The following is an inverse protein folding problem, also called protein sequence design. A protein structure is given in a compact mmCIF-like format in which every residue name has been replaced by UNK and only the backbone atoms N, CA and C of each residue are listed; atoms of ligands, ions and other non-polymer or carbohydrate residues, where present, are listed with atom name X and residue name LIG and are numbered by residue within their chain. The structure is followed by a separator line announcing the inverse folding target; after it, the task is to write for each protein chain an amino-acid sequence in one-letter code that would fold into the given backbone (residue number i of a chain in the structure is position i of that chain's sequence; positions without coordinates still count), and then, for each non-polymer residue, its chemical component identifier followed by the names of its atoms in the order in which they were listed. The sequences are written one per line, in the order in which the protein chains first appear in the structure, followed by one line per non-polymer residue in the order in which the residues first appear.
data_IF_961362375839
#
_entry.id   IF_961362375839
#
_cell.length_a   1.000
_cell.length_b   1.000
_cell.length_c   1.000
_cell.angle_alpha   90.00
_cell.angle_beta   90.00
_cell.angle_gamma   90.00
#
_symmetry.space_group_name_H-M   'P 1'
#
loop_
_entity.id
_entity.type
_entity.pdbx_description
1 polymer ?
#
# COMPACT_ATOMS: atom_id res chain seq x y z
N UNK A 1 -27.65 -6.68 5.66
CA UNK A 1 -26.44 -6.75 6.83
C UNK A 1 -25.52 -6.02 5.80
N UNK A 2 -24.99 -5.38 6.07
CA UNK A 2 -23.42 -4.55 5.07
C UNK A 2 -22.35 -4.89 6.14
N UNK A 3 -22.17 -5.54 5.14
CA UNK A 3 -20.37 -6.17 5.41
C UNK A 3 -19.26 -5.12 6.09
N UNK A 4 -19.30 -5.39 7.08
CA UNK A 4 -18.21 -4.75 8.35
C UNK A 4 -16.66 -5.27 7.47
N UNK A 5 -16.67 -4.39 6.19
CA UNK A 5 -15.33 -4.36 5.21
C UNK A 5 -14.67 -2.85 5.58
N UNK A 6 -13.13 -3.58 5.79
CA UNK A 6 -11.98 -2.19 5.31
C UNK A 6 -12.90 -1.42 4.06
N UNK A 7 -12.60 -0.18 4.12
CA UNK A 7 -12.84 0.64 2.91
C UNK A 7 -11.92 0.97 2.75
N UNK A 8 -11.11 0.90 1.54
CA UNK A 8 -10.10 1.54 1.07
C UNK A 8 -10.06 2.47 -0.02
N UNK A 9 -9.27 3.71 0.28
CA UNK A 9 -9.40 4.57 -1.31
C UNK A 9 -8.20 4.39 -1.70
N UNK A 10 -8.32 4.18 -3.11
CA UNK A 10 -6.92 4.01 -4.02
C UNK A 10 -6.29 5.74 -4.34
N UNK A 11 -5.59 6.35 -4.07
CA UNK A 11 -5.12 7.59 -4.83
C UNK A 11 -3.74 7.61 -4.93
N UNK A 12 -3.70 8.19 -6.33
CA UNK A 12 -1.67 8.35 -6.99
C UNK A 12 -1.40 9.77 -6.17
N UNK A 13 -0.15 9.42 -5.19
CA UNK A 13 0.31 10.65 -5.14
C UNK A 13 2.13 10.47 -5.21
N UNK A 14 2.21 11.80 -6.11
CA UNK A 14 3.39 11.64 -6.68
C UNK A 14 4.63 12.17 -5.87
N UNK A 15 4.40 12.97 -4.82
CA UNK A 15 5.45 13.04 -3.79
C UNK A 15 4.91 12.49 -2.14
N UNK A 16 5.64 12.49 -1.26
CA UNK A 16 5.36 12.20 0.23
C UNK A 16 3.98 12.83 0.75
N UNK A 17 4.71 14.39 0.03
CA UNK A 17 3.79 15.75 0.74
C UNK A 17 2.50 15.33 0.58
N UNK A 18 2.02 14.77 -0.82
CA UNK A 18 0.74 15.04 -1.56
C UNK A 18 -0.08 14.08 -0.79
N UNK A 19 0.78 12.65 -0.34
CA UNK A 19 0.16 11.44 0.69
C UNK A 19 -0.40 12.09 1.90
N UNK A 20 0.47 13.11 2.49
CA UNK A 20 0.54 13.62 3.96
C UNK A 20 -0.59 14.24 3.91
N UNK A 21 -0.71 15.85 2.89
CA UNK A 21 -1.75 16.47 2.96
C UNK A 21 -2.82 15.66 2.65
N UNK A 22 -3.58 14.42 1.56
CA UNK A 22 -4.68 13.92 1.63
C UNK A 22 -4.72 13.11 2.65
N UNK A 23 -3.83 12.41 3.68
CA UNK A 23 -4.21 11.61 4.33
C UNK A 23 -4.54 12.46 5.81
N UNK A 24 -3.95 13.74 6.26
CA UNK A 24 -4.48 14.74 6.88
C UNK A 24 -5.68 15.70 6.72
N UNK A 25 -6.46 15.46 5.77
CA UNK A 25 -7.66 16.21 4.97
C UNK A 25 -8.48 15.26 5.38
N UNK A 26 -8.55 13.59 5.24
CA UNK A 26 -8.79 12.47 5.66
C UNK A 26 -9.30 11.90 6.74
N UNK A 27 -8.21 12.65 7.92
CA UNK A 27 -8.41 12.15 9.45
C UNK A 27 -9.10 13.54 9.64
N UNK A 28 -9.45 14.71 9.29
CA UNK A 28 -9.64 16.31 9.34
C UNK A 28 -11.57 15.25 9.45
N UNK A 29 -11.94 14.72 8.03
CA UNK A 29 -12.78 14.15 7.64
C UNK A 29 -13.41 13.46 8.68
N UNK A 30 -12.78 12.19 8.69
CA UNK A 30 -13.05 11.32 10.10
C UNK A 30 -13.31 12.13 11.17
N UNK A 31 -12.81 13.05 11.70
CA UNK A 31 -13.17 13.80 12.85
C UNK A 31 -14.55 14.63 12.77
N UNK A 32 -14.78 15.62 11.83
CA UNK A 32 -15.62 16.20 11.63
C UNK A 32 -17.02 15.80 11.34
N UNK A 33 -17.03 14.00 10.92
CA UNK A 33 -18.45 13.27 11.09
C UNK A 33 -18.20 12.92 12.03
N UNK A 34 -17.54 12.83 13.29
CA UNK A 34 -17.58 12.01 14.48
C UNK A 34 -17.38 10.08 14.03
N UNK A 35 -16.71 10.29 13.43
CA UNK A 35 -16.29 8.82 12.75
C UNK A 35 -15.76 7.90 14.08
N UNK A 36 -15.41 7.10 14.27
CA UNK A 36 -14.32 6.20 15.52
C UNK A 36 -13.92 5.41 13.99
N UNK A 37 -13.09 5.85 13.41
CA UNK A 37 -12.09 4.77 12.35
C UNK A 37 -10.72 5.02 12.46
N UNK A 38 -9.81 3.75 12.29
CA UNK A 38 -8.50 3.96 12.22
C UNK A 38 -8.33 4.19 11.03
N UNK A 39 -7.14 5.23 10.69
CA UNK A 39 -7.01 5.88 9.47
C UNK A 39 -5.20 5.32 9.11
N UNK A 40 -5.19 4.73 8.36
CA UNK A 40 -3.72 4.22 7.58
C UNK A 40 -3.48 4.34 6.21
N UNK A 41 -2.22 4.65 6.10
CA UNK A 41 -1.93 4.29 4.36
C UNK A 41 -1.21 3.55 4.09
N UNK A 42 -1.01 2.60 3.03
CA UNK A 42 0.06 1.80 2.53
C UNK A 42 0.67 2.22 0.78
N UNK A 43 1.74 2.15 0.65
CA UNK A 43 1.89 2.04 -0.79
C UNK A 43 1.48 0.57 -0.88
N UNK A 44 0.36 0.74 -2.54
CA UNK A 44 0.01 -0.45 -3.14
C UNK A 44 0.76 -1.20 -3.81
N UNK A 45 2.07 -1.52 -4.43
CA UNK A 45 3.04 -2.05 -4.54
C UNK A 45 3.95 -1.97 -3.68
N UNK A 46 4.40 -1.42 -2.33
CA UNK A 46 5.75 -2.00 -1.21
C UNK A 46 5.39 -3.05 -0.72
N UNK A 47 3.78 -3.60 -0.30
CA UNK A 47 3.78 -4.78 0.16
C UNK A 47 4.06 -5.76 -0.88
N UNK A 48 3.81 -5.57 -1.86
CA UNK A 48 4.24 -6.88 -2.85
C UNK A 48 5.45 -7.00 -3.56
N UNK A 49 6.55 -5.67 -3.41
CA UNK A 49 7.56 -5.97 -3.65
C UNK A 49 8.91 -5.62 -2.58
N UNK A 50 8.22 -5.34 -1.33
CA UNK A 50 9.37 -5.23 -0.13
C UNK A 50 9.73 -6.31 0.53
N UNK A 51 8.83 -7.72 0.29
CA UNK A 51 9.37 -9.03 0.27
C UNK A 51 11.01 -9.57 -0.72
N UNK A 52 10.64 -8.66 -1.65
CA UNK A 52 12.08 -9.03 -2.59
C UNK A 52 13.10 -8.02 -2.52
N UNK A 53 12.40 -6.20 -2.73
CA UNK A 53 13.73 -5.30 -2.76
C UNK A 53 13.55 -4.59 -1.70
N UNK A 54 13.06 -5.00 -0.18
CA UNK A 54 13.60 -4.41 0.90
C UNK A 54 12.27 -2.64 0.99
N UNK A 55 12.71 -2.23 1.68
CA UNK A 55 12.43 -0.90 2.15
C UNK A 55 12.21 -0.17 1.20
N UNK A 56 10.95 0.71 0.60
CA UNK A 56 10.81 1.05 -0.46
C UNK A 56 11.44 2.38 -0.62
N UNK A 57 11.56 3.30 0.67
CA UNK A 57 12.28 4.87 0.68
C UNK A 57 13.71 4.43 0.11
N UNK A 58 14.38 3.15 0.07
CA UNK A 58 15.66 2.72 -1.09
C UNK A 58 15.74 2.52 -1.86
N UNK A 59 14.57 2.21 -2.71
CA UNK A 59 14.39 1.99 -3.93
C UNK A 59 14.75 2.81 -4.95
N UNK A 60 15.83 2.61 -5.63
CA UNK A 60 16.09 3.05 -7.27
C UNK A 60 14.89 2.67 -8.54
N UNK A 61 14.89 3.29 -9.45
CA UNK A 61 14.60 3.02 -10.92
C UNK A 61 14.93 1.59 -11.29
N UNK A 62 15.99 1.01 -11.12
CA UNK A 62 16.35 -0.10 -11.18
C UNK A 62 17.15 -0.66 -9.72
N UNK A 63 16.27 -1.53 -9.02
CA UNK A 63 16.59 -2.37 -7.65
C UNK A 63 16.98 -3.70 -7.54
N UNK A 64 18.21 -3.44 -7.31
CA UNK A 64 18.83 -5.60 -7.35
C UNK A 64 17.24 -5.75 -6.56
N UNK A 65 17.28 -7.56 -6.72
CA UNK A 65 16.87 -7.89 -5.37
C UNK A 65 17.34 -8.49 -3.98
N UNK A 66 17.20 -8.00 -3.21
CA UNK A 66 17.96 -8.17 -1.96
C UNK A 66 17.93 -9.40 -1.27
N UNK A 67 16.04 -10.11 -1.47
CA UNK A 67 15.93 -11.10 -0.65
C UNK A 67 15.40 -12.30 -1.77
N UNK A 68 16.50 -12.72 -2.61
CA UNK A 68 16.13 -13.97 -3.72
C UNK A 68 15.78 -14.85 -3.28
N UNK A 69 16.10 -15.62 -1.80
CA UNK A 69 15.10 -16.52 -1.35
C UNK A 69 13.40 -16.33 -1.56
N UNK A 70 12.93 -15.54 -1.71
CA UNK A 70 11.72 -14.66 -1.83
C UNK A 70 10.79 -14.75 -3.06
N UNK A 71 11.78 -15.00 -3.94
CA UNK A 71 10.95 -14.78 -5.41
C UNK A 71 10.03 -15.93 -5.90
N UNK A 72 10.13 -16.98 -5.34
CA UNK A 72 9.22 -18.03 -5.66
C UNK A 72 7.80 -17.48 -4.86
N UNK A 73 7.86 -17.42 -4.18
CA UNK A 73 6.91 -16.90 -2.99
C UNK A 73 6.18 -15.67 -3.66
N UNK A 74 6.99 -14.70 -3.82
CA UNK A 74 6.30 -13.39 -4.15
C UNK A 74 5.58 -13.33 -6.02
N UNK A 75 5.78 -14.04 -6.70
CA UNK A 75 5.67 -14.21 -8.01
C UNK A 75 4.44 -15.15 -7.85
N UNK A 76 4.38 -16.29 -6.73
CA UNK A 76 3.33 -17.06 -6.58
C UNK A 76 2.23 -16.23 -6.34
N UNK A 77 2.27 -15.02 -5.38
CA UNK A 77 1.25 -14.15 -4.91
C UNK A 77 1.06 -13.38 -5.76
N UNK A 78 1.45 -12.79 -6.73
CA UNK A 78 1.14 -11.93 -7.96
C UNK A 78 0.18 -11.90 -8.58
N UNK A 79 0.93 -13.63 -8.94
CA UNK A 79 -0.56 -14.33 -10.08
C UNK A 79 -1.54 -14.60 -9.08
N UNK A 80 -1.45 -14.45 -7.90
CA UNK A 80 -3.08 -15.28 -7.07
C UNK A 80 -3.65 -13.63 -7.22
N UNK A 81 -3.01 -12.72 -6.81
CA UNK A 81 -3.84 -11.23 -6.99
C UNK A 81 -4.18 -10.56 -8.51
N UNK A 82 -3.44 -11.20 -9.65
CA UNK A 82 -3.78 -10.76 -10.67
C UNK A 82 -4.70 -11.90 -11.58
N UNK A 83 -4.99 -12.98 -10.73
CA UNK A 83 -6.01 -14.19 -11.53
C UNK A 83 -5.19 -14.50 -12.47
N UNK A 84 -3.81 -14.63 -12.62
CA UNK A 84 -2.99 -15.18 -13.61
C UNK A 84 -2.63 -16.87 -13.16
N UNK A 85 -2.81 -17.59 -14.09
CA UNK A 85 -2.54 -18.86 -13.79
C UNK A 85 -1.31 -19.67 -14.01
#
# INVERSE_FOLDING_TARGET
KGKDGTKAIVVNAETEEERDALLSELRECVNDLNLTAQIFYSKGCAYLYGELLGDWHKWQRVTPVSHPENVEKVIKRIKEVLEIS
#
